data_IF_910023447375
#
_entry.id   IF_910023447375
#
_cell.length_a   1.000
_cell.length_b   1.000
_cell.length_c   1.000
_cell.angle_alpha   90.00
_cell.angle_beta   90.00
_cell.angle_gamma   90.00
#
_symmetry.space_group_name_H-M   'P 1'
#
loop_
_entity.id
_entity.type
_entity.pdbx_description
1 polymer ?
#
# COMPACT_ATOMS: atom_id res chain seq x y z
N UNK A 1 -21.30 -6.08 -5.93
CA UNK A 1 -19.98 -4.92 -7.08
C UNK A 1 -19.33 -3.67 -6.09
N UNK A 2 -18.46 -3.64 -6.30
CA UNK A 2 -17.78 -3.04 -6.01
C UNK A 2 -16.65 -2.03 -6.50
N UNK A 3 -16.20 -0.59 -6.52
CA UNK A 3 -15.25 -0.07 -6.79
C UNK A 3 -14.21 0.10 -6.36
N UNK A 4 -13.09 -0.82 -6.59
CA UNK A 4 -11.77 -0.78 -6.32
C UNK A 4 -10.90 -0.07 -6.70
N UNK A 5 -9.75 0.61 -6.43
CA UNK A 5 -8.42 1.49 -6.69
C UNK A 5 -7.22 0.37 -6.19
N UNK A 6 -6.65 0.05 -6.89
CA UNK A 6 -5.29 -1.02 -7.06
C UNK A 6 -4.17 -0.14 -6.82
N UNK A 7 -3.33 0.49 -6.45
CA UNK A 7 -1.94 0.72 -6.37
C UNK A 7 -1.17 -0.52 -7.27
N UNK A 8 -0.23 0.06 -8.17
CA UNK A 8 0.86 -0.73 -8.64
C UNK A 8 0.28 -2.16 -9.37
N UNK A 9 -1.28 -1.75 -9.98
CA UNK A 9 -1.66 -3.09 -10.92
C UNK A 9 -1.05 -3.29 -12.04
N UNK A 10 -0.12 -2.80 -12.37
CA UNK A 10 0.60 -3.07 -13.99
C UNK A 10 1.39 -4.38 -14.01
N UNK A 11 1.62 -5.11 -12.49
CA UNK A 11 2.69 -6.50 -12.30
C UNK A 11 1.98 -7.06 -10.76
N UNK A 12 2.54 -8.21 -11.32
CA UNK A 12 2.95 -9.37 -9.59
C UNK A 12 1.51 -9.09 -9.12
N UNK A 13 1.29 -9.04 -8.05
CA UNK A 13 0.16 -9.20 -7.15
C UNK A 13 -0.70 -8.54 -7.20
N UNK A 14 -0.19 -7.19 -7.67
CA UNK A 14 -1.65 -6.09 -8.40
C UNK A 14 -2.28 -6.45 -9.02
N UNK A 15 -1.35 -6.93 -10.06
CA UNK A 15 -2.33 -7.21 -11.45
C UNK A 15 -2.92 -8.20 -11.19
N UNK A 16 -2.31 -9.75 -10.51
CA UNK A 16 -3.37 -10.86 -9.72
C UNK A 16 -4.34 -10.57 -9.42
N UNK A 17 -4.56 -9.30 -8.39
CA UNK A 17 -5.70 -9.04 -7.74
C UNK A 17 -6.62 -7.97 -8.27
N UNK A 18 -6.43 -7.37 -9.13
CA UNK A 18 -7.19 -6.31 -10.25
C UNK A 18 -7.95 -7.58 -11.22
N UNK A 19 -6.99 -8.73 -12.03
CA UNK A 19 -7.50 -9.81 -12.74
C UNK A 19 -8.45 -10.58 -11.99
N UNK A 20 -8.27 -10.86 -10.68
CA UNK A 20 -9.64 -11.73 -9.95
C UNK A 20 -10.44 -10.58 -9.84
N UNK A 21 -10.89 -9.15 -8.77
CA UNK A 21 -11.54 -8.87 -8.62
C UNK A 21 -12.72 -8.27 -9.99
N UNK A 22 -11.76 -8.14 -11.22
CA UNK A 22 -12.63 -7.38 -12.80
C UNK A 22 -13.26 -9.24 -13.34
N UNK A 23 -12.78 -10.81 -13.24
CA UNK A 23 -13.26 -11.53 -13.11
C UNK A 23 -14.31 -11.72 -12.18
N UNK A 24 -14.52 -11.44 -10.91
CA UNK A 24 -15.38 -11.39 -10.64
C UNK A 24 -16.89 -10.83 -10.26
N UNK A 25 -16.46 -9.52 -11.32
CA UNK A 25 -17.21 -7.87 -11.55
C UNK A 25 -16.99 -7.25 -11.28
N UNK A 26 -16.07 -7.10 -10.51
CA UNK A 26 -15.69 -5.39 -9.51
C UNK A 26 -15.79 -4.64 -10.16
N UNK A 27 -15.88 -2.97 -10.40
CA UNK A 27 -15.13 -1.75 -11.13
C UNK A 27 -13.56 -1.52 -10.63
N UNK A 28 -12.51 -2.34 -11.55
CA UNK A 28 -11.46 -1.92 -11.06
C UNK A 28 -10.46 -0.79 -11.56
N UNK A 29 -10.09 0.44 -10.80
CA UNK A 29 -9.28 1.59 -11.63
C UNK A 29 -7.73 0.91 -11.21
N UNK A 30 -7.25 0.64 -12.18
CA UNK A 30 -5.57 0.21 -12.75
C UNK A 30 -4.66 1.35 -12.01
N UNK A 31 -3.61 0.79 -11.60
CA UNK A 31 -2.33 2.22 -11.71
C UNK A 31 -1.08 1.26 -11.93
N UNK A 32 -0.53 2.24 -13.10
CA UNK A 32 1.02 2.33 -13.82
C UNK A 32 1.53 3.25 -13.11
N UNK A 33 3.04 3.22 -13.17
CA UNK A 33 4.01 4.07 -12.54
C UNK A 33 4.44 4.92 -13.58
N UNK A 34 3.71 4.60 -15.39
CA UNK A 34 4.00 5.63 -16.38
C UNK A 34 2.95 4.72 -17.89
N UNK A 35 2.92 5.61 -19.14
CA UNK A 35 2.60 4.58 -20.13
C UNK A 35 3.40 2.95 -20.42
N UNK A 36 4.36 3.12 -20.23
CA UNK A 36 4.84 2.10 -20.29
C UNK A 36 4.36 0.96 -20.07
N UNK A 37 4.26 1.07 -18.17
CA UNK A 37 4.08 0.07 -17.45
C UNK A 37 2.76 -0.13 -17.62
N UNK A 38 1.31 1.09 -17.90
CA UNK A 38 0.26 0.67 -18.25
C UNK A 38 -0.04 -0.31 -19.67
N UNK A 39 1.01 -0.04 -20.12
CA UNK A 39 0.68 -1.19 -21.70
C UNK A 39 0.96 -2.93 -21.30
N UNK A 40 1.31 -3.21 -20.00
CA UNK A 40 1.32 -4.25 -19.41
C UNK A 40 0.02 -5.03 -18.79
N UNK A 41 -0.86 -3.94 -19.09
CA UNK A 41 -2.33 -4.25 -18.46
C UNK A 41 -3.03 -4.05 -19.19
N UNK A 42 -2.77 -3.84 -20.75
CA UNK A 42 -3.65 -3.73 -21.97
C UNK A 42 -4.76 -5.11 -21.99
N UNK A 43 -4.58 -5.86 -21.85
CA UNK A 43 -5.46 -7.07 -21.73
C UNK A 43 -6.77 -6.70 -20.68
N UNK A 44 -6.41 -5.76 -19.49
CA UNK A 44 -7.31 -5.89 -18.58
C UNK A 44 -8.01 -4.66 -18.91
N UNK A 45 -7.26 -3.57 -19.00
CA UNK A 45 -8.08 -2.03 -19.46
C UNK A 45 -9.55 -2.19 -20.16
N UNK A 46 -9.86 -3.07 -20.94
CA UNK A 46 -11.07 -2.89 -21.67
C UNK A 46 -12.23 -3.34 -20.70
N UNK A 47 -11.80 -4.35 -19.68
CA UNK A 47 -12.86 -4.65 -18.28
C UNK A 47 -12.73 -3.80 -17.27
N UNK A 48 -11.54 -2.62 -16.78
CA UNK A 48 -11.65 -1.72 -16.09
C UNK A 48 -11.76 -0.81 -15.91
N UNK A 49 -12.66 -0.07 -15.11
CA UNK A 49 -13.26 0.75 -14.95
C UNK A 49 -12.71 1.98 -14.89
N UNK A 50 -11.01 2.00 -15.19
CA UNK A 50 -10.12 3.27 -15.88
C UNK A 50 -8.68 2.71 -15.04
N UNK A 51 -7.93 3.79 -15.97
CA UNK A 51 -5.99 3.28 -15.31
C UNK A 51 -5.70 4.91 -15.23
N UNK A 52 -5.03 5.35 -14.34
CA UNK A 52 -4.44 6.18 -13.39
C UNK A 52 -3.29 5.80 -13.54
N UNK A 53 -2.35 6.94 -13.99
CA UNK A 53 -1.19 7.01 -14.45
C UNK A 53 -0.16 8.02 -13.08
N UNK A 54 0.96 7.44 -12.72
CA UNK A 54 2.14 8.55 -12.04
C UNK A 54 2.78 7.62 -11.28
N UNK A 55 4.04 8.29 -11.21
CA UNK A 55 5.30 7.52 -9.96
C UNK A 55 5.05 8.02 -8.82
N UNK A 56 4.87 7.14 -7.90
CA UNK A 56 4.65 7.14 -6.59
C UNK A 56 6.35 7.53 -5.77
N UNK A 57 7.61 7.69 -6.75
CA UNK A 57 8.77 8.33 -5.80
C UNK A 57 8.61 9.64 -5.93
N UNK A 58 7.59 10.70 -6.90
CA UNK A 58 7.27 11.78 -7.17
C UNK A 58 5.88 12.48 -6.42
N UNK A 59 6.35 13.37 -5.63
CA UNK A 59 5.27 13.48 -4.49
C UNK A 59 3.94 14.01 -5.75
N UNK A 60 4.10 15.13 -6.05
CA UNK A 60 3.44 15.80 -7.18
C UNK A 60 2.44 14.61 -8.42
N UNK A 61 3.55 13.47 -8.49
CA UNK A 61 2.54 12.56 -9.65
C UNK A 61 1.53 11.65 -8.66
N UNK A 62 2.15 11.65 -7.19
CA UNK A 62 1.39 10.85 -6.24
C UNK A 62 -0.31 11.80 -6.10
N UNK A 63 -0.15 13.29 -5.94
CA UNK A 63 -1.29 13.87 -5.93
C UNK A 63 -1.82 13.63 -7.39
N UNK A 64 -1.30 13.89 -8.17
CA UNK A 64 -2.08 13.98 -9.40
C UNK A 64 -2.64 12.38 -9.61
N UNK A 65 -1.99 11.01 -9.26
CA UNK A 65 -2.90 10.30 -8.80
C UNK A 65 -4.28 10.13 -7.88
N UNK A 66 -4.33 10.72 -7.37
CA UNK A 66 -4.88 10.58 -6.66
C UNK A 66 -6.07 11.72 -6.60
N UNK A 67 -5.72 12.81 -7.48
CA UNK A 67 -6.78 13.75 -8.28
C UNK A 67 -7.23 12.95 -9.53
N UNK A 68 -6.89 11.72 -10.34
CA UNK A 68 -7.45 10.88 -11.60
C UNK A 68 -8.20 10.04 -10.71
N UNK A 69 -7.81 9.50 -9.56
CA UNK A 69 -8.45 8.24 -8.86
C UNK A 69 -9.92 9.68 -8.51
N UNK A 70 -9.78 10.69 -7.95
CA UNK A 70 -11.51 10.98 -7.53
C UNK A 70 -12.29 12.02 -8.81
N UNK A 71 -11.25 12.06 -9.80
CA UNK A 71 -12.20 12.26 -10.93
C UNK A 71 -13.48 10.72 -11.58
N UNK A 72 -12.74 9.65 -11.27
CA UNK A 72 -13.22 8.39 -11.55
C UNK A 72 -14.45 8.24 -10.42
N UNK A 73 -14.70 9.10 -9.75
CA UNK A 73 -15.99 8.94 -8.57
C UNK A 73 -15.41 8.37 -7.09
N UNK A 74 -15.84 7.83 -6.19
CA UNK A 74 -15.50 7.21 -4.72
C UNK A 74 -15.44 6.15 -4.97
N UNK A 75 -14.34 5.84 -4.34
CA UNK A 75 -13.81 4.04 -4.21
C UNK A 75 -15.00 3.82 -3.32
N UNK A 76 -15.11 2.14 -3.17
CA UNK A 76 -15.52 1.81 -1.68
C UNK A 76 -14.15 1.07 -1.39
N UNK A 77 -13.02 0.79 -2.01
CA UNK A 77 -11.78 0.02 -1.27
C UNK A 77 -10.74 0.85 -1.77
N UNK A 78 -9.83 0.91 -1.41
CA UNK A 78 -8.41 1.49 -1.95
C UNK A 78 -7.68 0.21 -1.57
N UNK A 79 -6.67 -0.56 -2.58
CA UNK A 79 -5.73 -1.37 -1.81
C UNK A 79 -4.82 -0.76 -2.38
N UNK A 80 -3.41 -0.31 -1.11
CA UNK A 80 -2.40 -0.14 -1.38
C UNK A 80 -0.95 -1.29 -1.20
N UNK A 81 -1.09 -1.56 -3.24
CA UNK A 81 0.04 -2.91 -2.88
C UNK A 81 1.08 -2.08 -3.86
N UNK A 82 1.55 -1.18 -3.90
CA UNK A 82 2.57 -0.87 -4.89
C UNK A 82 3.56 -0.66 -4.26
N UNK A 83 4.68 -1.07 -4.32
CA UNK A 83 5.75 -1.16 -3.29
C UNK A 83 7.22 -1.18 -3.92
N UNK A 84 8.47 -1.26 -3.59
CA UNK A 84 9.93 -1.69 -3.89
C UNK A 84 10.88 -1.95 -2.73
N UNK A 85 11.24 -3.12 -3.45
CA UNK A 85 12.24 -3.85 -2.31
C UNK A 85 13.52 -4.05 -2.37
N UNK A 86 14.75 -3.75 -1.53
CA UNK A 86 15.87 -4.06 -1.16
C UNK A 86 16.57 -3.18 -2.13
N UNK A 87 16.20 -1.79 -2.23
CA UNK A 87 16.93 -0.77 -3.50
C UNK A 87 18.18 -1.16 -2.95
N UNK A 88 19.29 -0.72 -4.18
CA UNK A 88 20.52 -1.22 -3.54
C UNK A 88 21.46 0.31 -2.78
N UNK A 89 20.76 1.50 -3.25
CA UNK A 89 20.90 2.32 -2.73
C UNK A 89 19.48 3.35 -1.89
N UNK A 90 20.24 4.36 -0.87
CA UNK A 90 19.28 5.12 -0.37
C UNK A 90 18.58 5.75 -1.48
N UNK A 91 18.96 6.18 -3.18
CA UNK A 91 18.59 6.81 -4.24
C UNK A 91 18.22 8.42 -3.80
N UNK A 92 17.53 8.91 -4.31
CA UNK A 92 16.89 10.58 -4.08
C UNK A 92 16.25 10.39 -4.67
N UNK A 93 14.48 10.92 -4.35
CA UNK A 93 13.49 11.75 -4.74
C UNK A 93 13.62 13.24 -5.66
N UNK A 94 12.66 14.06 -6.12
CA UNK A 94 13.03 15.48 -6.18
C UNK A 94 12.93 16.09 -5.31
N UNK A 95 12.71 15.68 -4.20
CA UNK A 95 12.08 16.37 -2.58
C UNK A 95 13.03 15.79 -1.74
N UNK A 96 13.75 14.87 -2.36
CA UNK A 96 14.98 14.59 -1.57
C UNK A 96 15.15 13.72 -0.61
N UNK A 97 13.48 12.66 -0.65
CA UNK A 97 13.40 11.69 0.39
C UNK A 97 14.18 10.39 -0.63
N UNK A 98 14.34 9.54 0.84
CA UNK A 98 15.15 7.71 -0.09
C UNK A 98 13.77 7.13 -0.80
N UNK A 99 14.40 6.65 -1.77
CA UNK A 99 13.14 6.33 -2.68
C UNK A 99 12.13 5.46 -2.29
N UNK A 100 12.66 3.80 -0.99
CA UNK A 100 12.36 3.55 -0.52
C UNK A 100 10.69 4.00 0.56
N UNK A 101 11.12 5.31 1.16
CA UNK A 101 10.37 6.07 2.47
C UNK A 101 8.91 6.58 1.09
N UNK A 102 10.09 6.96 0.24
CA UNK A 102 8.92 7.63 -0.56
C UNK A 102 7.82 7.01 -1.50
N UNK A 103 7.76 5.81 -1.75
CA UNK A 103 7.18 4.47 -2.61
C UNK A 103 6.14 4.10 -1.75
N UNK A 104 7.07 3.70 -0.42
CA UNK A 104 6.22 2.69 0.34
C UNK A 104 5.70 3.54 1.54
N UNK A 105 6.03 4.37 2.13
CA UNK A 105 5.49 5.31 2.92
C UNK A 105 4.12 6.22 2.59
N UNK A 106 5.48 7.23 2.02
CA UNK A 106 4.91 9.09 1.99
C UNK A 106 3.34 8.54 1.13
N UNK A 107 3.68 7.77 -0.39
CA UNK A 107 2.72 7.63 -1.29
C UNK A 107 0.89 7.08 -0.82
N UNK A 108 1.41 5.63 0.16
CA UNK A 108 0.41 5.69 1.17
C UNK A 108 -0.44 6.32 1.44
N UNK A 109 0.49 7.19 2.75
CA UNK A 109 0.01 8.20 3.22
C UNK A 109 -0.97 9.45 2.56
N UNK A 110 -0.27 9.78 1.28
CA UNK A 110 -0.62 10.96 0.62
C UNK A 110 -1.67 10.79 -0.68
N UNK A 111 -2.36 9.19 -0.71
CA UNK A 111 -3.32 9.08 -1.10
C UNK A 111 -4.03 8.58 -0.17
N UNK A 112 -4.00 8.04 1.01
CA UNK A 112 -5.38 7.87 1.92
C UNK A 112 -5.51 9.30 2.41
N UNK A 113 -4.69 10.32 2.45
CA UNK A 113 -5.51 11.71 2.69
C UNK A 113 -5.99 12.50 1.50
N UNK A 114 -5.65 12.23 0.65
CA UNK A 114 -6.43 12.79 -0.40
C UNK A 114 -7.61 12.35 -1.14
N UNK A 115 -7.44 10.58 -1.48
CA UNK A 115 -8.60 10.12 -2.31
C UNK A 115 -10.06 10.33 -1.06
N UNK A 116 -10.87 10.49 -1.99
CA UNK A 116 -12.21 10.60 -1.07
C UNK A 116 -12.39 9.53 -0.40
N UNK A 117 -12.91 9.61 0.93
CA UNK A 117 -12.94 8.29 1.76
C UNK A 117 -13.20 6.92 1.22
N UNK A 118 -12.99 6.03 1.38
CA UNK A 118 -13.35 4.77 0.70
C UNK A 118 -14.02 4.27 1.97
N UNK A 119 -14.69 3.19 2.02
CA UNK A 119 -15.09 2.29 3.03
C UNK A 119 -14.31 1.09 3.44
N UNK A 120 -13.19 1.08 2.49
CA UNK A 120 -12.20 0.12 2.79
C UNK A 120 -10.49 0.34 2.27
N UNK A 121 -9.79 0.38 3.12
CA UNK A 121 -8.26 0.47 2.94
C UNK A 121 -7.39 -0.85 3.31
N UNK A 122 -6.89 -1.26 2.47
CA UNK A 122 -5.93 -2.32 2.54
C UNK A 122 -4.05 -2.18 1.93
N UNK A 123 -3.56 -2.11 3.09
CA UNK A 123 -2.17 -1.78 3.25
C UNK A 123 -1.24 -3.22 2.84
N UNK A 124 -0.91 -3.15 1.69
CA UNK A 124 0.20 -4.39 1.36
C UNK A 124 1.76 -4.17 2.17
N UNK A 125 1.53 -4.75 3.45
CA UNK A 125 3.07 -5.26 4.34
C UNK A 125 3.97 -5.89 4.22
N UNK A 126 4.73 -6.82 5.04
CA UNK A 126 5.62 -7.52 4.82
C UNK A 126 5.58 -8.07 6.12
N UNK A 127 5.94 -9.63 6.34
CA UNK A 127 6.44 -9.83 7.29
C UNK A 127 7.90 -9.51 8.28
N UNK A 128 8.43 -8.83 7.44
CA UNK A 128 10.09 -8.17 7.62
C UNK A 128 9.45 -6.93 8.22
N UNK A 129 8.30 -6.12 8.62
CA UNK A 129 7.95 -5.39 9.27
C UNK A 129 8.28 -5.52 10.91
N UNK A 130 8.25 -7.10 11.41
CA UNK A 130 8.67 -7.35 12.28
C UNK A 130 10.27 -6.93 13.08
N UNK A 131 11.14 -6.79 11.82
CA UNK A 131 12.46 -6.34 11.45
C UNK A 131 12.68 -4.80 11.69
N UNK A 132 11.57 -3.97 11.33
CA UNK A 132 11.27 -2.85 11.43
C UNK A 132 12.06 -2.31 12.64
N UNK A 133 12.44 -0.79 13.03
CA UNK A 133 12.87 0.26 14.18
C UNK A 133 11.66 0.85 14.22
N UNK A 134 11.26 1.27 15.31
CA UNK A 134 10.04 2.13 15.60
C UNK A 134 10.82 3.76 16.02
N UNK A 135 12.16 4.06 15.57
CA UNK A 135 12.74 5.30 15.30
C UNK A 135 12.24 5.53 14.38
N UNK A 136 11.78 6.74 14.43
CA UNK A 136 11.30 7.69 13.39
C UNK A 136 12.33 8.74 13.18
N UNK A 137 13.46 9.31 14.18
CA UNK A 137 14.55 10.16 14.13
C UNK A 137 14.92 10.81 13.12
N UNK A 138 15.41 9.17 11.92
CA UNK A 138 16.07 9.31 11.05
C UNK A 138 15.43 8.48 9.91
N UNK A 139 14.09 8.84 9.26
CA UNK A 139 13.26 7.87 8.82
C UNK A 139 13.72 7.80 7.47
N UNK A 140 14.43 9.14 6.76
CA UNK A 140 14.62 9.12 5.52
C UNK A 140 16.24 9.06 5.54
N UNK A 141 17.14 8.04 6.40
CA UNK A 141 18.21 8.04 6.08
C UNK A 141 19.15 8.57 6.02
N UNK A 142 19.36 9.75 6.05
CA UNK A 142 20.19 11.07 6.11
C UNK A 142 21.37 11.12 6.63
N UNK A 143 20.84 9.98 7.87
CA UNK A 143 22.21 10.46 8.84
C UNK A 143 23.26 9.02 9.31
N UNK A 144 22.15 7.98 8.42
CA UNK A 144 22.91 6.80 9.28
C UNK A 144 23.90 5.82 7.72
N UNK A 145 24.20 4.73 7.91
CA UNK A 145 24.25 3.99 6.65
C UNK A 145 23.60 3.60 6.13
N UNK A 146 23.22 3.52 4.72
CA UNK A 146 22.39 2.83 4.18
C UNK A 146 22.29 1.09 4.35
N UNK A 147 20.74 0.77 4.49
CA UNK A 147 21.03 -0.64 4.78
C UNK A 147 18.99 -1.26 4.02
N UNK A 148 19.21 -1.68 3.07
CA UNK A 148 18.40 -2.06 1.86
C UNK A 148 17.01 -3.02 2.78
N UNK A 149 17.39 -3.69 3.51
CA UNK A 149 16.57 -4.70 4.41
C UNK A 149 15.93 -4.21 5.80
N UNK A 150 16.66 -3.17 6.17
CA UNK A 150 16.63 -2.34 7.38
C UNK A 150 15.40 -1.49 6.68
N UNK A 151 15.53 -0.44 5.73
CA UNK A 151 15.13 0.29 5.02
C UNK A 151 13.44 0.15 4.84
N UNK A 152 14.15 -1.08 4.05
CA UNK A 152 12.39 -1.90 3.48
C UNK A 152 11.21 -2.10 5.03
N UNK A 153 12.00 -2.96 6.06
CA UNK A 153 11.51 -3.74 6.89
C UNK A 153 10.53 -2.04 7.67
N UNK A 154 11.42 -1.19 7.72
CA UNK A 154 10.90 0.02 8.78
C UNK A 154 9.44 0.92 7.70
N UNK A 155 10.01 0.61 6.29
CA UNK A 155 8.95 1.38 5.66
C UNK A 155 7.31 0.28 5.22
N UNK A 156 7.44 -1.09 5.85
CA UNK A 156 6.85 -1.70 6.01
C UNK A 156 5.78 -1.69 7.24
N UNK A 157 7.07 -1.47 8.63
CA UNK A 157 6.38 -0.88 9.78
C UNK A 157 4.85 -0.13 9.89
N UNK A 158 5.69 1.36 9.27
CA UNK A 158 4.97 2.41 8.67
C UNK A 158 3.85 1.91 8.11
N UNK A 159 3.69 1.18 7.10
CA UNK A 159 2.20 1.37 6.24
C UNK A 159 1.18 0.35 7.37
N UNK A 160 1.82 -0.85 8.04
CA UNK A 160 1.23 -1.77 9.21
C UNK A 160 0.48 -0.50 10.27
N UNK A 161 1.56 0.51 10.52
CA UNK A 161 0.92 1.34 11.73
C UNK A 161 0.23 2.09 11.64
N UNK A 162 0.44 2.53 9.57
CA UNK A 162 -0.42 2.90 9.55
C UNK A 162 -2.27 2.75 9.44
N UNK A 163 -2.40 1.81 8.49
CA UNK A 163 -3.19 0.65 9.03
C UNK A 163 -4.30 0.45 10.26
N UNK A 164 -3.59 0.27 11.02
CA UNK A 164 -3.97 0.63 12.54
C UNK A 164 -4.34 1.40 13.21
N UNK A 165 -3.53 2.79 12.85
CA UNK A 165 -4.22 4.24 13.27
C UNK A 165 -5.84 4.48 12.82
N UNK A 166 -5.58 4.35 11.29
CA UNK A 166 -7.24 4.63 10.42
C UNK A 166 -7.98 3.25 11.10
N UNK A 167 -7.73 2.34 11.48
CA UNK A 167 -8.56 1.45 12.09
C UNK A 167 -9.33 1.85 13.19
N UNK A 168 -8.73 2.62 13.93
CA UNK A 168 -8.99 3.41 15.43
C UNK A 168 -9.35 4.91 15.11
N UNK A 169 -9.02 5.46 14.12
CA UNK A 169 -9.12 7.02 13.68
C UNK A 169 -10.36 6.87 13.21
N UNK A 170 -10.79 6.22 12.38
CA UNK A 170 -11.65 6.12 11.26
C UNK A 170 -12.76 5.40 11.19
N UNK A 171 -13.17 5.11 12.36
CA UNK A 171 -14.40 4.01 12.76
C UNK A 171 -15.28 3.67 11.83
N UNK A 172 -15.48 4.71 10.86
CA UNK A 172 -16.86 3.94 9.40
C UNK A 172 -15.22 3.33 8.50
N UNK A 173 -14.46 3.14 8.37
CA UNK A 173 -13.28 2.73 7.72
C UNK A 173 -13.28 0.90 8.08
N UNK A 174 -13.10 0.13 7.36
CA UNK A 174 -12.53 -1.03 7.70
C UNK A 174 -10.93 -1.21 7.04
N UNK A 175 -9.78 -0.78 7.87
CA UNK A 175 -8.21 -0.46 7.17
C UNK A 175 -7.61 -1.66 7.96
N UNK A 176 -7.02 -2.47 7.08
CA UNK A 176 -6.20 -3.41 7.72
C UNK A 176 -5.04 -3.60 6.78
N UNK A 177 -3.69 -4.55 7.43
CA UNK A 177 -3.04 -4.79 6.68
C UNK A 177 -2.53 -5.94 6.07
N UNK A 178 -2.15 -6.68 4.91
CA UNK A 178 -1.63 -7.84 4.59
C UNK A 178 -0.39 -8.03 4.49
N UNK A 179 0.32 -9.12 4.94
CA UNK A 179 1.17 -9.61 4.37
C UNK A 179 1.24 -10.80 3.23
N UNK A 180 1.42 -10.59 1.75
CA UNK A 180 1.26 -11.27 1.02
C UNK A 180 2.04 -12.79 0.90
N UNK A 181 3.15 -12.49 1.99
CA UNK A 181 4.08 -13.74 1.95
C UNK A 181 5.23 -13.37 1.30
N UNK A 182 5.98 -14.50 0.63
CA UNK A 182 7.38 -14.37 -0.27
C UNK A 182 6.87 -14.90 -1.60
N UNK A 183 6.65 -14.37 -2.28
CA UNK A 183 5.88 -15.05 -3.59
C UNK A 183 6.38 -14.70 -4.82
N UNK A 184 6.41 -15.92 -5.57
CA UNK A 184 7.25 -15.92 -6.98
C UNK A 184 6.58 -14.90 -8.05
N UNK A 185 7.02 -13.67 -7.97
CA UNK A 185 6.82 -12.54 -8.40
C UNK A 185 8.23 -11.83 -9.20
N UNK A 186 8.16 -10.63 -9.62
CA UNK A 186 9.77 -9.90 -10.46
C UNK A 186 10.26 -9.48 -8.90
N UNK A 187 9.80 -8.86 -7.78
CA UNK A 187 9.60 -8.38 -6.43
C UNK A 187 10.40 -9.68 -5.93
N UNK A 188 9.96 -10.56 -5.53
CA UNK A 188 10.12 -12.08 -5.15
C UNK A 188 11.61 -12.38 -5.71
N UNK A 189 11.53 -13.01 -6.83
CA UNK A 189 12.78 -13.63 -7.33
C UNK A 189 12.35 -14.85 -7.44
N UNK A 190 12.64 -16.05 -8.23
CA UNK A 190 12.74 -17.68 -8.59
C UNK A 190 12.41 -18.24 -7.14
N UNK A 191 13.12 -17.82 -6.34
CA UNK A 191 13.61 -18.08 -5.03
C UNK A 191 12.43 -18.62 -4.09
N UNK A 192 11.77 -17.42 -4.37
CA UNK A 192 10.19 -16.99 -3.43
C UNK A 192 9.21 -18.36 -3.01
N UNK A 193 8.90 -18.92 -2.17
CA UNK A 193 8.03 -19.95 -1.44
C UNK A 193 6.95 -20.19 -1.64
N UNK A 194 6.11 -18.96 -1.57
CA UNK A 194 4.82 -19.05 -0.64
C UNK A 194 4.24 -18.86 -2.33
N UNK A 195 2.66 -19.49 -1.95
CA UNK A 195 1.86 -19.38 -3.40
C UNK A 195 1.47 -18.07 -3.54
N UNK A 196 1.72 -18.28 -4.82
CA UNK A 196 1.35 -16.42 -5.65
C UNK A 196 -0.43 -16.43 -5.32
N UNK A 197 -1.09 -17.52 -5.44
CA UNK A 197 -2.34 -17.07 -5.29
C UNK A 197 -2.83 -16.91 -3.75
N UNK A 198 -2.66 -17.10 -2.88
CA UNK A 198 -2.77 -17.17 -1.38
C UNK A 198 -2.05 -16.24 -1.31
N UNK A 199 -1.06 -15.05 -2.18
CA UNK A 199 -0.65 -13.98 -1.56
C UNK A 199 -1.63 -12.61 -2.48
N UNK A 200 -2.58 -12.96 -3.40
CA UNK A 200 -3.18 -12.08 -3.85
C UNK A 200 -4.97 -12.20 -3.02
N UNK A 201 -5.33 -12.97 -2.49
CA UNK A 201 -6.19 -13.13 -2.26
C UNK A 201 -6.45 -12.79 -0.94
N UNK A 202 -5.71 -12.49 -0.04
CA UNK A 202 -6.14 -11.83 1.07
C UNK A 202 -6.61 -10.29 1.09
N UNK A 203 -5.68 -9.63 -0.01
CA UNK A 203 -6.06 -8.13 0.00
C UNK A 203 -7.25 -7.89 -0.88
N UNK A 204 -7.67 -8.87 -1.83
CA UNK A 204 -8.70 -8.87 -2.69
C UNK A 204 -10.30 -9.16 -1.83
N UNK A 205 -10.26 -10.34 -0.58
CA UNK A 205 -11.17 -10.92 -0.48
C UNK A 205 -11.56 -9.62 0.75
N UNK A 206 -10.50 -8.97 1.84
CA UNK A 206 -10.34 -7.72 2.38
C UNK A 206 -11.27 -6.46 1.52
N UNK A 207 -10.95 -6.05 0.64
CA UNK A 207 -11.49 -5.55 -0.29
C UNK A 207 -13.05 -5.40 -0.68
N UNK A 208 -13.19 -6.45 -1.17
CA UNK A 208 -14.40 -6.28 -1.62
C UNK A 208 -15.57 -7.90 -0.91
N UNK A 209 -15.37 -8.81 0.21
CA UNK A 209 -16.19 -9.83 0.47
C UNK A 209 -16.89 -9.21 1.60
N UNK A 210 -18.01 -9.63 1.44
CA UNK A 210 -19.17 -9.72 2.21
C UNK A 210 -19.29 -10.47 3.42
N UNK A 211 -18.47 -11.50 3.85
CA UNK A 211 -18.04 -11.75 5.08
C UNK A 211 -17.95 -11.51 5.93
N UNK A 212 -17.84 -12.15 7.21
CA UNK A 212 -18.35 -10.88 8.30
C UNK A 212 -16.57 -11.09 8.77
N UNK A 213 -15.75 -12.53 8.64
CA UNK A 213 -14.61 -12.24 8.65
C UNK A 213 -13.62 -11.14 8.07
N UNK A 214 -13.63 -10.88 7.04
CA UNK A 214 -13.50 -9.65 5.79
C UNK A 214 -14.07 -8.31 6.53
N UNK A 215 -15.32 -8.06 7.34
CA UNK A 215 -16.08 -6.95 7.77
C UNK A 215 -15.74 -6.55 8.94
N UNK A 216 -14.11 -6.75 8.94
CA UNK A 216 -13.18 -6.26 10.28
C UNK A 216 -12.61 -5.11 9.74
N UNK A 217 -11.70 -4.21 11.10
CA UNK A 217 -10.96 -3.27 11.56
C UNK A 217 -9.59 -3.66 12.00
N UNK A 218 -8.46 -3.17 11.64
CA UNK A 218 -6.86 -3.10 12.43
C UNK A 218 -6.77 -4.62 12.67
N UNK A 219 -6.63 -5.53 11.45
CA UNK A 219 -6.29 -6.72 11.43
C UNK A 219 -5.26 -6.98 10.67
N UNK A 220 -4.04 -7.37 11.20
CA UNK A 220 -2.51 -7.94 10.29
C UNK A 220 -3.09 -9.28 9.62
N UNK A 221 -2.94 -9.71 8.49
CA UNK A 221 -3.55 -10.61 7.80
C UNK A 221 -2.26 -11.31 6.81
N UNK A 222 -2.09 -12.85 6.82
CA UNK A 222 -1.67 -13.50 6.51
C UNK A 222 -2.30 -14.78 6.17
N UNK A 223 -2.50 -14.98 4.63
CA UNK A 223 -3.11 -16.13 3.83
C UNK A 223 -4.78 -15.68 4.59
N UNK A 224 -5.46 -14.97 4.71
CA UNK A 224 -7.09 -15.21 5.39
C UNK A 224 -6.73 -14.98 6.62
N UNK A 225 -5.46 -15.75 7.64
CA UNK A 225 -5.55 -15.62 8.94
C UNK A 225 -4.94 -14.57 9.52
N UNK A 226 -5.80 -13.93 10.55
CA UNK A 226 -5.32 -12.86 11.37
C UNK A 226 -4.01 -13.11 12.60
N UNK A 227 -3.25 -12.33 11.99
CA UNK A 227 -1.87 -12.77 13.10
C UNK A 227 -1.62 -11.35 14.08
N UNK A 228 -0.59 -11.65 14.87
CA UNK A 228 0.26 -10.41 15.76
C UNK A 228 1.07 -9.59 15.02
N UNK A 229 0.87 -8.42 14.07
CA UNK A 229 1.62 -7.00 13.89
C UNK A 229 2.84 -6.99 14.95
N UNK A 230 3.77 -6.42 14.71
CA UNK A 230 5.03 -5.86 15.44
C UNK A 230 4.25 -5.00 16.36
N UNK A 231 4.95 -5.40 17.73
CA UNK A 231 4.65 -4.32 18.88
C UNK A 231 4.54 -2.73 18.72
N UNK A 232 5.41 -2.59 17.99
CA UNK A 232 5.73 -1.08 17.78
C UNK A 232 4.69 -0.83 16.50
N UNK A 233 4.19 -1.61 15.55
CA UNK A 233 3.01 -1.15 14.33
C UNK A 233 1.54 -0.45 15.77
N UNK A 234 1.50 -1.89 17.02
CA UNK A 234 0.55 -1.60 17.18
C UNK A 234 0.63 -0.73 18.97
N UNK A 235 1.46 0.29 18.84
CA UNK A 235 1.64 1.26 20.04
C UNK A 235 1.35 2.53 19.49
N UNK A 236 0.03 3.08 20.06
CA UNK A 236 -0.50 4.26 20.23
C UNK A 236 0.35 5.74 19.59
N UNK A 237 1.65 5.61 20.81
CA UNK A 237 2.84 6.47 20.92
C UNK A 237 3.69 6.56 19.53
N UNK A 238 4.06 5.18 19.52
CA UNK A 238 4.65 5.10 17.75
C UNK A 238 3.67 5.83 16.83
N UNK A 239 2.40 5.31 16.42
CA UNK A 239 1.70 5.73 15.25
C UNK A 239 1.59 7.24 15.38
N UNK A 240 1.05 7.96 16.50
CA UNK A 240 1.24 9.51 16.66
C UNK A 240 2.17 10.02 16.17
N UNK A 241 3.50 9.72 16.26
CA UNK A 241 4.74 10.10 16.00
C UNK A 241 5.04 10.18 14.76
N UNK A 242 4.53 8.76 14.15
CA UNK A 242 4.91 8.36 12.78
C UNK A 242 3.54 9.45 11.61
N UNK A 243 2.38 9.45 12.30
CA UNK A 243 1.73 10.43 11.48
C UNK A 243 2.18 11.69 11.64
N UNK A 244 2.88 12.33 12.77
CA UNK A 244 2.88 13.81 13.17
C UNK A 244 4.18 13.84 11.52
N UNK A 245 5.14 13.29 11.73
CA UNK A 245 6.35 12.60 10.99
C UNK A 245 6.29 13.35 9.32
N UNK A 246 5.04 12.01 8.73
CA UNK A 246 4.61 11.77 7.48
C UNK A 246 4.11 12.95 7.36
N UNK A 247 2.98 13.67 7.97
CA UNK A 247 2.09 14.98 7.93
C UNK A 247 3.32 15.96 7.59
N UNK A 248 4.72 16.19 8.43
CA UNK A 248 5.72 16.92 8.46
C UNK A 248 6.52 16.96 7.08
N UNK A 249 6.55 15.59 6.60
CA UNK A 249 7.28 15.48 5.69
C UNK A 249 6.87 16.03 3.65
N UNK A 250 5.36 15.37 4.14
CA UNK A 250 4.72 15.58 2.80
C UNK A 250 3.81 17.05 2.96
N UNK A 251 3.46 17.78 4.02
CA UNK A 251 2.53 18.93 4.14
C UNK A 251 1.67 19.05 4.22
N UNK A 252 0.84 17.64 4.17
CA UNK A 252 -0.23 16.73 3.84
C UNK A 252 -0.92 16.37 5.14
N UNK A 253 -2.08 16.51 5.72
CA UNK A 253 -2.68 15.90 7.08
C UNK A 253 -3.62 15.26 6.66
N UNK A 254 -4.00 14.24 7.29
CA UNK A 254 -5.07 13.03 7.63
C UNK A 254 -6.11 13.62 7.82
N UNK A 255 -7.52 13.97 7.09
CA UNK A 255 -8.68 14.28 7.72
C UNK A 255 -9.02 13.62 8.72
N UNK A 256 -9.41 13.68 10.10
CA UNK A 256 -10.14 13.12 10.97
C UNK A 256 -11.34 13.07 11.18
#
# INVERSE_FOLDING_TARGET
MSRVFITGSADGLGRAAAKLLIDEGHDVVLHARNRERAAAVADLVPRAAGVVIGDFSSATETMGVADQVNELGRMDAVIHNAGIFLEPSRGSTAEGHATTLAVNSLAPYMLTALIERPDRLVYLSSGMHHGGSGSIRDIDWTQRRWNASKAYSESKLHVTALALTLAREWPGVLSNAVDPGWVPTKMGGPAASDDLELGYLTQTWLAASSEAAATVSGGYWYHRQRQQPAREAADPAFQRKLIDRLAGLTGITLRT
#
